data_IF_783249441453
#
_entry.id   IF_783249441453
#
_cell.length_a   1.000
_cell.length_b   1.000
_cell.length_c   1.000
_cell.angle_alpha   90.00
_cell.angle_beta   90.00
_cell.angle_gamma   90.00
#
_symmetry.space_group_name_H-M   'P 1'
#
loop_
_entity.id
_entity.type
_entity.pdbx_description
1 polymer ?
#
# COMPACT_ATOMS: atom_id res chain seq x y z
N UNK A 1 41.43 51.00 15.24
CA UNK A 1 39.72 50.17 15.44
C UNK A 1 39.60 49.45 14.59
N UNK A 2 39.56 47.94 14.86
CA UNK A 2 39.55 46.62 13.98
C UNK A 2 37.79 46.64 14.26
N UNK A 3 37.33 46.28 13.36
CA UNK A 3 35.59 46.45 13.21
C UNK A 3 35.40 45.16 12.92
N UNK A 4 34.45 44.36 14.20
CA UNK A 4 33.75 43.39 14.08
C UNK A 4 33.23 42.49 12.81
N UNK A 5 33.20 41.93 12.02
CA UNK A 5 32.71 41.45 10.63
C UNK A 5 31.91 39.60 11.24
N UNK A 6 30.68 39.84 11.72
CA UNK A 6 30.16 38.60 12.08
C UNK A 6 30.03 37.74 10.83
N UNK A 7 30.99 36.55 11.11
CA UNK A 7 30.73 35.58 10.10
C UNK A 7 29.23 34.98 10.00
N UNK A 8 29.06 35.17 8.67
CA UNK A 8 28.09 34.82 7.87
C UNK A 8 28.04 33.08 7.55
N UNK A 9 27.67 32.45 8.75
CA UNK A 9 27.18 31.16 8.50
C UNK A 9 25.96 31.38 7.35
N UNK A 10 26.91 31.10 5.71
CA UNK A 10 25.80 30.39 4.67
C UNK A 10 25.64 29.12 5.30
N UNK A 11 24.24 28.78 6.19
CA UNK A 11 23.29 28.01 6.10
C UNK A 11 23.34 27.21 4.83
N UNK A 12 24.13 26.42 4.28
CA UNK A 12 23.87 25.93 3.26
C UNK A 12 22.84 24.92 2.97
N UNK A 13 21.47 25.62 2.42
CA UNK A 13 19.85 25.57 2.07
C UNK A 13 20.81 24.07 0.66
N UNK A 14 20.91 23.09 1.43
CA UNK A 14 20.51 21.84 -0.04
C UNK A 14 20.91 20.43 1.12
N UNK A 15 19.87 20.70 2.03
CA UNK A 15 19.08 19.00 2.29
C UNK A 15 17.75 19.57 1.70
N UNK A 16 16.93 19.96 0.98
CA UNK A 16 15.34 19.90 0.54
C UNK A 16 15.38 19.11 -0.95
N UNK A 17 15.55 17.55 -0.64
CA UNK A 17 14.37 16.99 -1.44
C UNK A 17 15.36 16.23 -2.65
N UNK A 18 16.02 15.69 -2.35
CA UNK A 18 16.28 14.62 -3.29
C UNK A 18 16.76 12.80 -2.77
N UNK A 19 15.86 13.00 -2.01
CA UNK A 19 14.98 11.27 -1.96
C UNK A 19 13.58 11.41 -2.71
N UNK A 20 13.44 12.51 -3.18
CA UNK A 20 11.73 12.43 -3.28
C UNK A 20 10.61 12.07 -4.26
N UNK A 21 11.30 11.10 -5.61
CA UNK A 21 10.60 10.96 -6.61
C UNK A 21 10.76 9.55 -7.17
N UNK A 22 11.73 9.03 -7.26
CA UNK A 22 12.00 7.39 -7.29
C UNK A 22 11.38 6.78 -6.25
N UNK A 23 11.73 7.13 -4.99
CA UNK A 23 11.28 5.92 -4.10
C UNK A 23 9.56 6.39 -3.96
N UNK A 24 9.00 7.43 -4.30
CA UNK A 24 7.57 7.36 -3.89
C UNK A 24 6.71 6.41 -5.06
N UNK A 25 7.17 7.07 -6.26
CA UNK A 25 6.59 6.02 -7.55
C UNK A 25 7.10 4.94 -7.17
N UNK A 26 8.52 3.88 -7.06
CA UNK A 26 8.60 2.60 -6.38
C UNK A 26 7.63 1.67 -5.26
N UNK A 27 7.11 2.81 -4.41
CA UNK A 27 6.40 2.68 -3.30
C UNK A 27 4.89 2.46 -3.44
N UNK A 28 4.82 3.20 -4.50
CA UNK A 28 3.33 3.17 -4.81
C UNK A 28 2.99 2.02 -6.11
N UNK A 29 4.14 1.64 -6.57
CA UNK A 29 4.03 0.13 -7.51
C UNK A 29 4.10 -1.03 -6.57
N UNK A 30 4.82 -0.89 -5.34
CA UNK A 30 4.68 -2.15 -5.10
C UNK A 30 3.65 -2.38 -4.17
N UNK A 31 2.63 -1.23 -3.45
CA UNK A 31 1.72 -1.18 -2.92
C UNK A 31 0.42 -1.77 -3.88
N UNK A 32 0.56 -1.30 -4.90
CA UNK A 32 -0.21 -2.07 -6.09
C UNK A 32 -0.07 -3.53 -6.50
N UNK A 33 0.88 -3.71 -6.28
CA UNK A 33 0.68 -5.35 -6.60
C UNK A 33 0.78 -5.96 -5.38
N UNK A 34 0.71 -5.37 -3.92
CA UNK A 34 0.70 -5.76 -3.16
C UNK A 34 -1.27 -6.13 -2.84
N UNK A 35 -1.71 -5.21 -3.43
CA UNK A 35 -3.62 -4.95 -4.01
C UNK A 35 -3.78 -6.07 -4.81
N UNK A 36 -3.22 -5.94 -5.93
CA UNK A 36 -3.48 -7.01 -6.56
C UNK A 36 -3.46 -8.67 -6.29
N UNK A 37 -2.43 -8.55 -5.62
CA UNK A 37 -2.15 -10.04 -4.93
C UNK A 37 -3.00 -10.48 -3.97
N UNK A 38 -4.06 -9.41 -3.11
CA UNK A 38 -4.43 -9.60 -2.31
C UNK A 38 -6.01 -9.82 -2.64
N UNK A 39 -6.46 -9.29 -3.48
CA UNK A 39 -7.68 -9.78 -4.88
C UNK A 39 -7.42 -10.68 -4.92
N UNK A 40 -6.49 -11.26 -5.75
CA UNK A 40 -6.10 -12.78 -6.33
C UNK A 40 -6.97 -13.81 -5.58
N UNK A 41 -6.00 -13.28 -4.18
CA UNK A 41 -5.89 -14.48 -2.91
C UNK A 41 -7.65 -14.54 -2.83
N UNK A 42 -7.92 -13.60 -2.55
CA UNK A 42 -9.87 -13.09 -1.84
C UNK A 42 -10.35 -13.75 -2.50
N UNK A 43 -10.35 -13.59 -4.49
CA UNK A 43 -11.19 -14.63 -5.19
C UNK A 43 -10.77 -15.93 -5.02
N UNK A 44 -9.31 -16.20 -5.36
CA UNK A 44 -9.16 -17.58 -5.13
C UNK A 44 -9.86 -18.54 -3.57
N UNK A 45 -9.82 -17.93 -2.37
CA UNK A 45 -10.59 -18.60 -1.60
C UNK A 45 -12.16 -18.25 -1.41
N UNK A 46 -12.45 -16.92 -2.17
CA UNK A 46 -14.15 -17.49 -2.09
C UNK A 46 -14.29 -18.41 -3.33
N UNK A 47 -13.63 -18.87 -4.42
CA UNK A 47 -13.72 -20.47 -4.97
C UNK A 47 -14.02 -21.08 -3.87
N UNK A 48 -12.72 -21.73 -2.79
CA UNK A 48 -12.48 -22.50 -2.16
C UNK A 48 -14.00 -22.85 -1.42
N UNK A 49 -14.50 -21.55 -0.93
CA UNK A 49 -15.84 -21.31 0.20
C UNK A 49 -16.89 -22.43 -0.82
N UNK A 50 -17.01 -21.70 -1.74
CA UNK A 50 -17.91 -22.41 -2.59
C UNK A 50 -17.25 -23.73 -2.80
N UNK A 51 -16.89 -23.99 -3.32
CA UNK A 51 -16.40 -25.59 -3.51
C UNK A 51 -16.46 -26.61 -1.95
N UNK A 52 -16.18 -26.01 -1.17
CA UNK A 52 -16.15 -26.73 0.24
C UNK A 52 -17.75 -26.38 0.67
N UNK A 53 -18.36 -25.73 0.38
CA UNK A 53 -20.12 -25.23 1.56
C UNK A 53 -20.68 -27.14 1.61
N UNK A 54 -21.09 -27.47 0.92
CA UNK A 54 -21.75 -28.48 1.02
C UNK A 54 -20.97 -29.76 1.33
N UNK A 55 -19.64 -30.30 0.77
CA UNK A 55 -18.50 -31.97 1.57
C UNK A 55 -18.29 -31.02 2.37
N UNK A 56 -18.08 -29.92 2.88
CA UNK A 56 -17.04 -29.55 4.78
C UNK A 56 -17.91 -28.36 4.58
N UNK A 57 -18.89 -28.37 5.53
CA UNK A 57 -19.24 -26.89 6.07
C UNK A 57 -18.07 -26.32 6.97
N UNK A 58 -17.67 -26.92 7.90
CA UNK A 58 -16.80 -26.30 8.95
C UNK A 58 -15.51 -25.57 8.18
N UNK A 59 -14.99 -26.10 6.64
CA UNK A 59 -14.15 -25.97 6.30
C UNK A 59 -14.41 -24.68 5.45
N UNK A 60 -15.43 -24.71 5.20
CA UNK A 60 -16.07 -23.79 4.52
C UNK A 60 -15.78 -22.41 5.03
N UNK A 61 -16.56 -22.23 6.28
CA UNK A 61 -16.89 -21.42 7.35
C UNK A 61 -15.60 -20.69 7.46
N UNK A 62 -14.26 -21.81 7.71
CA UNK A 62 -12.81 -20.77 8.28
C UNK A 62 -12.33 -20.42 7.00
N UNK A 63 -12.69 -21.03 5.69
CA UNK A 63 -12.09 -20.45 4.63
C UNK A 63 -13.28 -19.00 3.93
N UNK A 64 -13.90 -18.79 4.80
CA UNK A 64 -14.43 -17.51 4.63
C UNK A 64 -14.20 -16.23 5.60
N UNK A 65 -14.01 -16.89 6.37
CA UNK A 65 -13.06 -16.25 7.86
C UNK A 65 -11.63 -15.65 7.35
N UNK A 66 -10.90 -16.50 6.35
CA UNK A 66 -9.95 -16.02 5.89
C UNK A 66 -9.93 -15.18 4.92
N UNK A 67 -10.93 -15.44 3.89
CA UNK A 67 -11.57 -14.37 2.86
C UNK A 67 -11.65 -13.09 3.30
N UNK A 68 -12.69 -13.38 4.61
CA UNK A 68 -12.98 -11.90 4.82
C UNK A 68 -11.29 -10.75 5.66
N UNK A 69 -10.51 -11.30 6.11
CA UNK A 69 -9.56 -10.93 7.08
C UNK A 69 -8.40 -10.32 5.61
N UNK A 70 -8.06 -10.90 4.25
CA UNK A 70 -7.41 -10.58 3.24
C UNK A 70 -8.44 -9.57 2.92
N UNK A 71 -9.30 -9.61 2.53
CA UNK A 71 -10.45 -8.06 2.15
C UNK A 71 -10.16 -7.13 3.15
N UNK A 72 -10.17 -7.24 4.30
CA UNK A 72 -9.88 -6.21 5.88
C UNK A 72 -8.59 -5.59 5.10
N UNK A 73 -7.40 -6.61 4.79
CA UNK A 73 -6.08 -6.25 5.19
C UNK A 73 -5.95 -5.30 3.51
N UNK A 74 -6.97 -5.76 2.14
CA UNK A 74 -6.59 -4.89 1.10
C UNK A 74 -7.35 -3.39 1.40
N UNK A 75 -8.68 -3.22 2.54
CA UNK A 75 -9.03 -1.92 2.64
C UNK A 75 -8.16 -0.99 3.40
N UNK A 76 -6.80 -1.74 4.42
CA UNK A 76 -6.61 -1.10 5.38
C UNK A 76 -5.22 -0.10 4.23
N UNK A 77 -4.89 -1.09 3.36
CA UNK A 77 -4.00 -1.31 2.16
C UNK A 77 -4.39 0.28 1.09
N UNK A 78 -5.87 0.10 1.22
CA UNK A 78 -7.12 1.42 -0.21
C UNK A 78 -6.57 2.89 0.65
N UNK A 79 -6.54 2.74 2.14
CA UNK A 79 -6.98 3.55 3.46
C UNK A 79 -5.60 4.06 3.46
N UNK A 80 -4.62 3.61 3.49
CA UNK A 80 -2.80 4.07 3.72
C UNK A 80 -2.86 4.52 2.00
N UNK A 81 -3.33 3.88 0.90
CA UNK A 81 -2.68 4.98 -0.05
C UNK A 81 -3.43 6.18 -0.53
N UNK A 82 -5.01 6.20 0.15
CA UNK A 82 -5.54 7.27 -0.21
C UNK A 82 -4.80 8.61 0.96
N UNK A 83 -5.03 7.79 1.92
CA UNK A 83 -4.24 9.14 3.11
C UNK A 83 -2.38 9.33 2.59
N UNK A 84 -1.68 8.27 1.69
CA UNK A 84 -0.12 8.96 1.55
C UNK A 84 -0.25 9.81 0.04
N UNK A 85 -1.43 9.16 -0.78
CA UNK A 85 -0.99 9.94 -2.41
C UNK A 85 -2.54 10.95 -2.37
N UNK A 86 -3.57 11.13 -1.62
CA UNK A 86 -4.54 12.29 -1.61
C UNK A 86 -6.14 11.49 -2.04
N UNK A 87 -5.53 10.60 -2.63
CA UNK A 87 -6.65 9.71 -3.97
C UNK A 87 -6.83 8.31 -3.43
N UNK A 88 -8.11 7.65 -3.18
CA UNK A 88 -8.18 6.04 -3.38
C UNK A 88 -7.54 5.58 -4.82
N UNK A 89 -7.07 4.83 -5.27
CA UNK A 89 -7.02 4.05 -7.11
C UNK A 89 -8.20 3.57 -7.41
N UNK A 90 -9.00 3.94 -8.48
CA UNK A 90 -9.68 3.55 -8.82
C UNK A 90 -9.50 1.81 -9.62
N UNK A 91 -8.25 2.08 -10.08
CA UNK A 91 -7.46 0.34 -10.67
C UNK A 91 -6.17 0.55 -10.35
N UNK A 92 -5.81 0.05 -9.65
CA UNK A 92 -3.83 -0.89 -9.10
C UNK A 92 -3.50 -2.27 -9.68
N UNK A 93 -4.01 -2.23 -10.87
CA UNK A 93 -4.21 -3.41 -11.71
C UNK A 93 -2.42 -2.69 -12.82
N UNK A 94 -1.53 -3.09 -12.19
CA UNK A 94 0.56 -2.95 -12.36
C UNK A 94 0.56 -3.61 -13.35
N UNK A 95 0.06 -4.41 -14.25
CA UNK A 95 -0.15 -5.04 -15.77
C UNK A 95 -0.78 -4.09 -16.65
N UNK A 96 -1.88 -2.92 -16.49
CA UNK A 96 -1.21 -1.88 -17.44
C UNK A 96 -0.64 -0.76 -17.27
#
# INVERSE_FOLDING_TARGET
CRGVRAGHLKLSRHVKGSMARGTSKQLRRELAQILNHLDTAAYGLAHFVNTFKEPHPDMAEYLEAMCKQVLTLKEAGLTFWEWAWGKRPTDYNVWR
#
